data_IF_346665169598
#
_entry.id   IF_346665169598
#
_cell.length_a   1.000
_cell.length_b   1.000
_cell.length_c   1.000
_cell.angle_alpha   90.00
_cell.angle_beta   90.00
_cell.angle_gamma   90.00
#
_symmetry.space_group_name_H-M   'P 1'
#
loop_
_entity.id
_entity.type
_entity.pdbx_description
1 polymer ?
#
# COMPACT_ATOMS: atom_id res chain seq x y z
N UNK A 1 19.08 8.59 8.66
CA UNK A 1 18.63 7.40 7.87
C UNK A 1 16.71 7.75 8.04
N UNK A 2 16.35 7.64 7.04
CA UNK A 2 15.21 7.21 7.13
C UNK A 2 14.34 5.97 6.88
N UNK A 3 13.27 6.28 7.42
CA UNK A 3 12.62 4.15 8.03
C UNK A 3 11.98 4.26 6.43
N UNK A 4 11.82 2.84 5.64
CA UNK A 4 11.37 2.63 4.69
C UNK A 4 10.00 2.17 4.87
N UNK A 5 9.31 1.92 3.52
CA UNK A 5 7.69 1.37 3.00
C UNK A 5 7.56 1.04 1.85
N UNK A 6 6.96 0.12 1.54
CA UNK A 6 7.05 -0.47 0.33
C UNK A 6 5.51 -0.14 -0.28
N UNK A 7 5.91 -0.48 -1.89
CA UNK A 7 4.21 0.06 -2.68
C UNK A 7 4.71 -0.71 -3.74
N UNK A 8 3.50 -1.50 -3.98
CA UNK A 8 2.97 -2.25 -4.79
C UNK A 8 1.99 -1.92 -5.82
N UNK A 9 2.40 -1.61 -7.18
CA UNK A 9 1.72 -1.09 -8.29
C UNK A 9 2.36 0.36 -8.27
N UNK A 10 2.46 1.04 -9.54
CA UNK A 10 3.38 2.34 -9.29
C UNK A 10 2.74 2.28 -11.27
N UNK A 11 1.19 2.39 -11.18
CA UNK A 11 0.28 3.42 -11.59
C UNK A 11 0.07 4.79 -11.45
N UNK A 12 -0.87 5.52 -11.41
CA UNK A 12 -1.08 6.95 -11.27
C UNK A 12 -1.45 6.84 -9.59
N UNK A 13 -2.17 6.00 -9.42
CA UNK A 13 -2.30 6.16 -7.42
C UNK A 13 -0.44 5.45 -6.92
N UNK A 14 -0.12 4.46 -7.53
CA UNK A 14 0.98 3.70 -6.39
C UNK A 14 2.30 4.76 -6.70
N UNK A 15 2.23 5.99 -8.28
CA UNK A 15 3.40 6.37 -7.86
C UNK A 15 2.93 7.85 -7.00
N UNK A 16 1.65 8.40 -7.50
CA UNK A 16 1.19 9.57 -6.23
C UNK A 16 1.73 8.95 -4.54
N UNK A 17 1.73 8.06 -4.38
CA UNK A 17 1.85 7.29 -2.94
C UNK A 17 3.33 7.30 -2.85
N UNK A 18 3.99 6.79 -3.70
CA UNK A 18 5.55 7.18 -3.78
C UNK A 18 6.05 8.10 -3.89
N UNK A 19 5.89 9.35 -4.70
CA UNK A 19 5.79 11.06 -4.90
C UNK A 19 5.86 11.77 -3.18
N UNK A 20 4.51 11.36 -3.04
CA UNK A 20 4.27 11.89 -1.95
C UNK A 20 5.03 11.43 -0.51
N UNK A 21 5.44 10.27 -0.42
CA UNK A 21 5.76 10.03 1.05
C UNK A 21 7.72 9.99 0.91
N UNK A 22 8.08 9.98 -0.61
CA UNK A 22 9.56 9.99 -0.81
C UNK A 22 10.13 11.06 0.17
N UNK A 23 9.76 12.02 0.25
CA UNK A 23 10.56 13.39 1.39
C UNK A 23 10.97 12.87 2.53
N UNK A 24 9.85 11.80 3.23
CA UNK A 24 9.67 11.02 4.87
C UNK A 24 10.76 10.14 5.02
N UNK A 25 10.07 9.42 3.59
CA UNK A 25 10.22 7.90 3.58
C UNK A 25 11.65 7.14 3.08
N UNK A 26 12.44 6.46 2.93
CA UNK A 26 13.03 5.85 2.02
C UNK A 26 11.59 4.41 0.98
N UNK A 27 11.84 4.38 -0.49
CA UNK A 27 10.37 3.96 -0.97
C UNK A 27 10.98 2.66 -1.71
N UNK A 28 10.34 1.43 -1.41
CA UNK A 28 10.80 0.31 -2.68
C UNK A 28 9.42 0.00 -2.79
N UNK A 29 9.71 0.56 -4.05
CA UNK A 29 8.70 0.20 -4.89
C UNK A 29 8.69 -1.12 -6.06
N UNK A 30 7.61 -1.52 -6.24
CA UNK A 30 7.33 -3.05 -7.16
C UNK A 30 6.11 -3.09 -8.25
N UNK A 31 6.74 -2.87 -9.41
CA UNK A 31 5.76 -3.10 -10.60
C UNK A 31 5.97 -3.95 -11.83
N UNK A 32 5.42 -5.05 -11.94
CA UNK A 32 5.79 -5.78 -13.22
C UNK A 32 5.78 -5.29 -14.27
N UNK A 33 5.59 -3.92 -14.63
CA UNK A 33 5.63 -3.60 -16.13
C UNK A 33 7.06 -2.88 -16.07
N UNK A 34 7.73 -2.63 -14.87
CA UNK A 34 9.07 -2.27 -14.80
C UNK A 34 9.12 -0.59 -14.96
N UNK A 35 7.75 0.00 -14.90
CA UNK A 35 7.66 1.55 -14.90
C UNK A 35 7.53 2.12 -13.51
N UNK A 36 8.71 2.90 -13.25
CA UNK A 36 8.77 3.26 -11.83
C UNK A 36 8.52 5.30 -11.53
N UNK A 37 8.02 5.29 -10.39
CA UNK A 37 7.83 6.68 -10.05
C UNK A 37 9.86 7.20 -9.77
N UNK A 38 10.06 8.54 -10.28
CA UNK A 38 11.91 8.80 -10.02
C UNK A 38 11.69 8.95 -8.59
N UNK A 39 10.71 9.28 -7.86
CA UNK A 39 11.03 9.28 -6.37
C UNK A 39 11.04 7.86 -5.64
N UNK A 40 10.78 6.80 -6.14
CA UNK A 40 11.37 5.38 -5.77
C UNK A 40 12.68 5.34 -5.11
N UNK A 41 13.36 4.97 -4.48
CA UNK A 41 14.69 4.65 -3.79
C UNK A 41 15.27 3.17 -4.24
N UNK A 42 14.43 2.29 -4.11
CA UNK A 42 14.65 0.97 -4.89
C UNK A 42 13.21 0.67 -5.59
N UNK A 43 13.78 -0.25 -6.95
CA UNK A 43 12.84 -0.75 -7.87
C UNK A 43 12.65 -1.96 -8.06
N UNK A 44 11.81 -3.03 -7.79
CA UNK A 44 11.48 -4.31 -8.21
C UNK A 44 10.71 -4.62 -9.50
N UNK A 45 11.01 -5.30 -10.19
CA UNK A 45 9.57 -5.84 -11.46
C UNK A 45 8.75 -7.61 -10.59
N UNK A 46 9.63 -8.16 -9.52
CA UNK A 46 8.87 -9.11 -8.67
C UNK A 46 9.05 -8.69 -6.97
N UNK A 47 7.35 -8.73 -6.73
CA UNK A 47 7.01 -9.01 -5.56
C UNK A 47 8.09 -9.68 -4.29
N UNK A 48 9.00 -11.20 -4.90
CA UNK A 48 9.44 -11.88 -3.85
C UNK A 48 10.89 -10.86 -3.55
N UNK A 49 11.52 -10.19 -4.92
CA UNK A 49 12.47 -9.72 -4.82
C UNK A 49 12.19 -8.42 -3.31
N UNK A 50 11.36 -7.66 -3.91
CA UNK A 50 11.00 -6.44 -3.17
C UNK A 50 11.14 -6.82 -1.95
N UNK A 51 10.04 -7.83 -1.19
CA UNK A 51 9.39 -8.74 -0.19
C UNK A 51 11.00 -8.41 0.64
N UNK A 52 11.72 -9.79 -0.23
CA UNK A 52 13.51 -9.74 0.72
C UNK A 52 14.68 -8.78 1.20
N UNK A 53 14.12 -7.77 -0.17
CA UNK A 53 15.20 -6.54 0.81
C UNK A 53 13.96 -5.63 1.35
N UNK A 54 13.39 -5.85 1.19
CA UNK A 54 12.34 -4.67 2.49
C UNK A 54 12.72 -5.21 3.68
N UNK A 55 12.20 -7.24 3.83
CA UNK A 55 12.61 -7.47 5.36
C UNK A 55 14.05 -7.66 5.74
N UNK A 56 15.31 -7.50 4.66
CA UNK A 56 16.04 -7.01 5.27
C UNK A 56 16.16 -6.11 5.62
N UNK A 57 16.02 -4.95 5.50
CA UNK A 57 16.06 -3.61 5.75
C UNK A 57 15.60 -2.94 7.26
N UNK A 58 16.71 -2.89 8.12
CA UNK A 58 16.74 -3.04 9.52
C UNK A 58 16.06 -1.62 10.16
N UNK A 59 15.53 -0.77 9.32
CA UNK A 59 14.15 0.55 9.02
C UNK A 59 13.01 -0.09 8.51
N UNK A 60 12.79 -1.00 8.04
CA UNK A 60 11.87 -1.12 7.91
C UNK A 60 10.23 -1.34 8.51
N UNK A 61 9.39 -0.28 7.98
CA UNK A 61 8.24 -0.27 8.92
C UNK A 61 7.13 -1.64 8.89
N UNK A 62 7.33 -2.64 7.91
CA UNK A 62 6.65 -3.58 7.82
C UNK A 62 5.23 -3.02 7.35
N UNK A 63 5.13 -2.10 6.40
CA UNK A 63 4.56 -1.39 6.00
C UNK A 63 4.22 -1.28 4.05
N UNK A 64 3.44 -2.46 3.52
CA UNK A 64 2.95 -2.45 2.36
C UNK A 64 1.66 -1.81 1.48
N UNK A 65 1.99 -1.11 0.87
CA UNK A 65 0.95 -0.20 0.11
C UNK A 65 0.72 -0.88 -0.95
N UNK A 66 -0.97 -1.03 -1.18
CA UNK A 66 -1.17 -2.23 -2.43
C UNK A 66 -1.87 -1.10 -3.49
N UNK A 67 -1.31 -0.51 -4.34
CA UNK A 67 -2.29 0.04 -5.02
C UNK A 67 -2.17 -0.47 -6.79
N UNK A 68 -2.74 -1.88 -6.31
CA UNK A 68 -3.36 -2.43 -7.55
C UNK A 68 -4.48 -2.17 -8.63
N UNK A 69 -5.03 -2.50 -9.93
CA UNK A 69 -6.19 -2.43 -10.64
C UNK A 69 -6.98 -3.58 -10.14
N UNK A 70 -8.51 -2.95 -10.05
CA UNK A 70 -9.52 -3.62 -9.59
C UNK A 70 -10.47 -3.37 -11.08
N UNK A 71 -10.27 -4.35 -12.10
CA UNK A 71 -10.99 -3.98 -13.50
C UNK A 71 -12.53 -4.53 -12.80
N UNK A 72 -13.29 -3.90 -13.18
CA UNK A 72 -14.94 -4.07 -13.76
C UNK A 72 -15.10 -5.78 -14.46
N UNK A 73 -15.76 -6.40 -13.65
CA UNK A 73 -15.97 -8.33 -14.72
C UNK A 73 -17.14 -7.83 -15.42
N UNK A 74 -17.84 -8.75 -16.70
CA UNK A 74 -18.39 -8.79 -17.31
C UNK A 74 -20.10 -8.75 -16.52
N UNK A 75 -20.21 -8.94 -15.42
CA UNK A 75 -21.00 -9.52 -14.68
C UNK A 75 -21.34 -8.09 -14.04
N UNK A 76 -19.98 -7.35 -13.75
CA UNK A 76 -20.95 -5.36 -13.29
C UNK A 76 -19.63 -5.76 -11.80
N UNK A 77 -19.73 -7.09 -10.98
CA UNK A 77 -18.79 -7.06 -9.88
C UNK A 77 -17.23 -6.25 -10.30
N UNK A 78 -17.11 -6.33 -8.79
CA UNK A 78 -15.11 -5.67 -9.01
C UNK A 78 -14.31 -6.81 -8.72
N UNK A 79 -13.15 -7.08 -9.72
CA UNK A 79 -12.16 -8.17 -9.19
C UNK A 79 -11.37 -7.69 -8.75
N UNK A 80 -11.14 -8.26 -7.89
CA UNK A 80 -10.13 -8.02 -6.59
C UNK A 80 -9.21 -9.24 -6.41
N UNK A 81 -8.95 -9.95 -7.68
CA UNK A 81 -8.40 -11.24 -7.29
C UNK A 81 -6.92 -10.62 -7.52
N UNK A 82 -6.33 -9.89 -8.51
CA UNK A 82 -4.86 -9.55 -8.43
C UNK A 82 -4.47 -9.08 -7.14
N UNK A 83 -5.23 -8.02 -6.32
CA UNK A 83 -4.97 -7.78 -4.62
C UNK A 83 -4.47 -8.70 -3.81
N UNK A 84 -5.95 -9.66 -4.25
CA UNK A 84 -6.43 -10.78 -3.46
C UNK A 84 -4.59 -11.78 -3.23
N UNK A 85 -4.33 -12.01 -4.55
CA UNK A 85 -2.57 -13.18 -5.05
C UNK A 85 -1.65 -12.07 -4.36
N UNK A 86 -1.36 -10.91 -4.19
CA UNK A 86 -0.66 -10.20 -3.57
C UNK A 86 -0.37 -10.05 -2.15
N UNK A 87 -1.58 -10.17 -1.31
CA UNK A 87 -1.70 -9.98 0.00
C UNK A 87 -1.66 -11.68 0.21
N UNK A 88 -1.84 -12.73 -0.33
CA UNK A 88 -1.56 -13.78 -0.30
C UNK A 88 -0.22 -14.94 -0.06
N UNK A 89 0.66 -13.67 -1.13
CA UNK A 89 2.36 -13.52 -1.13
C UNK A 89 2.78 -13.11 -0.36
N UNK A 90 2.25 -11.68 0.04
CA UNK A 90 2.30 -11.61 1.67
C UNK A 90 2.05 -12.23 3.09
N UNK A 91 1.13 -12.92 3.09
CA UNK A 91 0.70 -13.63 4.31
C UNK A 91 1.69 -14.89 4.30
N UNK A 92 2.56 -15.52 3.04
CA UNK A 92 3.20 -16.37 3.44
C UNK A 92 4.83 -16.15 3.74
N UNK A 93 4.97 -14.73 4.39
CA UNK A 93 6.08 -14.55 4.83
C UNK A 93 5.75 -14.41 6.20
N UNK A 94 7.22 -14.63 7.46
CA UNK A 94 6.86 -14.68 8.34
C UNK A 94 6.89 -13.34 9.08
N UNK A 95 6.51 -13.11 10.38
CA UNK A 95 6.62 -11.93 11.24
C UNK A 95 5.41 -10.80 10.96
N UNK A 96 5.15 -9.92 11.67
CA UNK A 96 4.30 -8.79 11.72
C UNK A 96 3.84 -8.32 10.25
N UNK A 97 3.35 -8.39 9.71
CA UNK A 97 3.31 -6.87 8.48
C UNK A 97 1.75 -6.51 8.38
N UNK A 98 1.48 -5.49 7.65
CA UNK A 98 0.47 -4.55 7.56
C UNK A 98 0.49 -4.15 5.91
N UNK A 99 -0.40 -4.71 4.99
CA UNK A 99 -1.07 -4.28 3.30
C UNK A 99 -2.37 -3.17 3.91
N UNK A 100 -1.32 -1.82 3.15
CA UNK A 100 -2.68 -0.90 2.73
C UNK A 100 -3.02 -1.01 1.64
N UNK A 101 -4.60 -1.55 1.61
CA UNK A 101 -4.93 -1.31 0.29
C UNK A 101 -5.64 -0.24 0.25
N UNK A 102 -5.10 0.32 -1.13
CA UNK A 102 -5.34 1.34 -1.93
C UNK A 102 -6.30 1.30 -3.19
N UNK A 103 -6.41 0.37 -2.98
CA UNK A 103 -7.32 0.03 -4.59
C UNK A 103 -9.01 -0.15 -4.36
N UNK A 104 -9.71 0.47 -5.44
CA UNK A 104 -11.33 0.29 -4.92
C UNK A 104 -11.14 -1.13 -4.75
N UNK A 105 -12.05 -1.02 -3.59
CA UNK A 105 -12.84 -2.59 -3.30
C UNK A 105 -13.97 -2.49 -2.61
N UNK A 106 -14.59 -3.50 -2.93
CA UNK A 106 -16.20 -3.37 -2.21
C UNK A 106 -16.16 -3.13 -0.93
N UNK A 107 -17.53 -2.90 -0.10
CA UNK A 107 -17.82 -2.90 1.05
C UNK A 107 -17.28 -4.63 1.91
N UNK A 108 -16.61 -4.32 3.36
CA UNK A 108 -16.77 -6.00 3.73
C UNK A 108 -15.73 -6.67 3.35
N UNK A 109 -15.14 -6.51 2.11
CA UNK A 109 -13.92 -6.69 1.39
C UNK A 109 -12.46 -7.00 2.70
N UNK A 110 -12.57 -5.87 3.18
CA UNK A 110 -11.01 -5.98 4.15
C UNK A 110 -11.30 -6.56 5.20
N UNK A 111 -12.65 -6.93 6.06
CA UNK A 111 -12.95 -7.95 6.87
C UNK A 111 -12.81 -9.27 6.50
N UNK A 112 -12.91 -9.62 4.89
CA UNK A 112 -13.18 -11.05 4.88
C UNK A 112 -11.56 -11.36 4.92
N UNK A 113 -10.41 -10.23 4.11
CA UNK A 113 -9.27 -10.76 4.08
C UNK A 113 -8.27 -11.22 5.39
N UNK A 114 -8.98 -10.29 6.50
CA UNK A 114 -8.15 -10.10 7.63
C UNK A 114 -8.89 -11.23 8.06
N UNK A 115 -10.02 -12.16 7.96
CA UNK A 115 -10.48 -13.79 8.84
C UNK A 115 -9.72 -14.54 7.81
N UNK A 116 -9.69 -14.48 6.61
CA UNK A 116 -8.78 -15.48 5.57
C UNK A 116 -7.47 -15.45 6.07
N UNK A 117 -6.52 -14.23 6.00
CA UNK A 117 -5.30 -14.50 6.42
C UNK A 117 -5.32 -14.56 7.99
N UNK A 118 -5.67 -14.74 9.09
CA UNK A 118 -6.03 -14.99 10.38
C UNK A 118 -4.91 -15.87 10.63
N UNK A 119 -4.05 -15.18 11.62
CA UNK A 119 -2.92 -16.28 12.50
C UNK A 119 -1.93 -16.01 11.28
N UNK A 120 -1.82 -15.54 10.28
CA UNK A 120 -0.49 -15.59 9.23
C UNK A 120 0.57 -14.40 9.27
N UNK A 121 -0.09 -13.68 10.24
CA UNK A 121 0.82 -12.24 10.95
C UNK A 121 0.39 -11.19 9.71
N UNK A 122 -0.12 -10.96 8.62
CA UNK A 122 -0.06 -10.08 7.65
C UNK A 122 -1.88 -9.89 8.09
N UNK A 123 -1.76 -8.17 8.41
CA UNK A 123 -3.15 -7.44 8.94
C UNK A 123 -3.94 -6.60 7.79
N UNK A 124 -4.51 -6.52 6.95
CA UNK A 124 -4.85 -5.74 6.06
C UNK A 124 -6.05 -4.31 6.25
N UNK A 125 -4.92 -3.38 6.42
CA UNK A 125 -5.94 -2.26 6.24
C UNK A 125 -6.26 -1.44 5.17
N UNK A 126 -7.38 -0.40 5.16
CA UNK A 126 -8.18 0.25 3.84
C UNK A 126 -7.82 1.59 4.27
N UNK A 127 -7.19 1.99 2.89
CA UNK A 127 -7.23 3.74 2.85
C UNK A 127 -7.61 3.81 1.59
N UNK A 128 -9.05 4.55 1.23
CA UNK A 128 -9.09 4.72 -0.42
C UNK A 128 -8.64 5.75 -0.31
N UNK A 129 -8.41 6.00 -1.62
CA UNK A 129 -8.10 7.53 -2.20
C UNK A 129 -9.10 8.37 -2.82
N UNK A 130 -8.62 9.66 -3.09
CA UNK A 130 -9.59 10.55 -3.45
C UNK A 130 -9.06 11.85 -4.60
N UNK A 131 -7.88 10.77 -5.80
CA UNK A 131 -7.53 11.11 -6.29
C UNK A 131 -7.76 11.85 -7.79
N UNK A 132 -7.47 12.57 -8.25
CA UNK A 132 -8.08 12.96 -9.90
C UNK A 132 -6.77 11.88 -10.80
N UNK A 133 -7.09 11.30 -11.87
CA UNK A 133 -5.72 10.49 -12.64
C UNK A 133 -5.03 11.53 -13.43
N UNK A 134 -5.70 12.80 -13.66
CA UNK A 134 -4.60 14.14 -13.98
C UNK A 134 -3.84 14.58 -13.21
N UNK A 135 -4.51 14.71 -12.16
CA UNK A 135 -3.53 15.20 -10.94
C UNK A 135 -3.11 14.71 -9.92
N UNK A 136 -3.10 13.34 -10.06
CA UNK A 136 -2.97 11.84 -8.98
C UNK A 136 -1.36 12.40 -7.66
N UNK A 137 -0.79 13.14 -8.03
CA UNK A 137 0.25 13.36 -7.53
C UNK A 137 0.24 14.78 -6.89
N UNK A 138 0.05 15.45 -6.69
CA UNK A 138 -0.67 17.39 -6.45
C UNK A 138 -1.59 16.49 -5.78
N UNK A 139 -2.80 15.86 -5.80
CA UNK A 139 -3.70 15.73 -4.73
C UNK A 139 -3.37 14.78 -3.77
N UNK A 140 -2.27 13.48 -4.10
CA UNK A 140 -1.99 13.48 -3.03
C UNK A 140 -1.35 14.44 -2.09
N UNK A 141 -0.40 14.97 -2.54
CA UNK A 141 0.59 15.82 -1.82
C UNK A 141 -0.54 16.84 -1.05
N UNK A 142 -1.56 17.02 -1.42
CA UNK A 142 -2.67 18.40 -0.76
C UNK A 142 -3.89 17.65 -0.28
N UNK A 143 -3.55 16.30 -0.29
CA UNK A 143 -4.93 15.84 0.32
C UNK A 143 -5.29 16.83 1.79
N UNK A 144 -6.71 16.31 1.82
CA UNK A 144 -7.58 17.26 3.12
C UNK A 144 -8.09 16.49 4.25
N UNK A 145 -7.81 15.46 3.74
CA UNK A 145 -8.71 13.98 4.97
C UNK A 145 -7.44 12.60 4.44
N UNK A 146 -7.11 11.76 5.52
CA UNK A 146 -6.47 10.83 5.05
C UNK A 146 -7.93 9.76 5.98
N UNK A 147 -8.44 8.79 5.32
CA UNK A 147 -9.06 7.69 5.66
C UNK A 147 -8.41 6.33 6.37
N UNK A 148 -8.49 5.85 7.34
CA UNK A 148 -8.26 4.45 7.48
C UNK A 148 -9.29 3.42 7.89
N UNK A 149 -9.30 2.44 7.68
CA UNK A 149 -10.26 1.15 8.36
C UNK A 149 -9.66 0.01 8.56
N UNK A 150 -9.51 -0.22 9.48
CA UNK A 150 -8.66 -1.77 9.76
C UNK A 150 -8.82 -1.79 11.38
N UNK A 151 -8.33 -3.26 11.65
CA UNK A 151 -7.95 -3.80 12.86
C UNK A 151 -6.69 -2.44 13.53
N UNK A 152 -6.69 -2.51 14.55
CA UNK A 152 -5.77 -2.24 15.59
C UNK A 152 -4.61 -3.92 15.93
N UNK A 153 -3.90 -3.41 15.91
CA UNK A 153 -2.81 -1.98 15.97
C UNK A 153 -2.24 -1.88 14.98
N UNK A 154 -2.93 -2.44 13.21
CA UNK A 154 -2.11 -2.32 12.07
C UNK A 154 -2.76 -0.75 11.99
N UNK A 155 -3.72 -0.17 12.30
CA UNK A 155 -4.05 1.02 11.70
C UNK A 155 -3.57 2.08 12.61
N UNK A 156 -3.32 1.74 13.21
CA UNK A 156 -2.39 2.85 14.58
C UNK A 156 -0.87 2.76 13.46
N UNK A 157 -0.58 1.57 13.36
CA UNK A 157 0.75 1.76 12.61
C UNK A 157 0.94 2.56 10.96
N UNK A 158 -0.60 2.16 10.49
CA UNK A 158 -0.81 3.30 9.20
C UNK A 158 -0.95 4.77 9.56
N UNK A 159 -1.68 5.02 10.31
CA UNK A 159 -1.61 6.06 11.08
C UNK A 159 -0.44 7.16 11.42
N UNK A 160 0.41 6.12 11.60
CA UNK A 160 2.02 6.69 12.46
C UNK A 160 2.62 7.33 10.99
N UNK A 161 2.52 6.47 10.18
CA UNK A 161 2.93 6.73 8.83
C UNK A 161 2.49 7.95 7.97
N UNK A 162 1.23 7.94 7.88
CA UNK A 162 0.86 9.41 7.04
C UNK A 162 1.07 11.01 8.48
N UNK A 163 0.90 10.35 9.67
CA UNK A 163 1.23 11.50 10.67
C UNK A 163 2.83 12.10 10.58
N UNK A 164 3.73 11.28 10.02
CA UNK A 164 5.10 11.83 9.56
C UNK A 164 5.05 12.38 8.64
N UNK A 165 4.61 12.36 7.18
CA UNK A 165 4.19 12.58 6.66
C UNK A 165 3.60 14.15 5.84
N UNK A 166 2.46 13.85 6.90
CA UNK A 166 0.92 14.91 6.67
C UNK A 166 1.20 15.24 7.98
N UNK A 167 1.85 15.79 8.72
CA UNK A 167 1.55 16.54 9.90
C UNK A 167 0.34 17.16 10.07
N UNK A 168 -0.12 18.12 9.32
CA UNK A 168 -1.38 19.10 9.50
C UNK A 168 -2.44 18.43 8.34
N UNK A 169 -2.80 17.00 8.59
CA UNK A 169 -3.75 16.62 7.44
C UNK A 169 -4.55 15.67 8.82
N UNK A 170 -6.02 16.22 8.87
CA UNK A 170 -6.88 15.18 10.02
C UNK A 170 -7.02 13.12 9.05
N UNK A 171 -7.06 12.73 10.21
CA UNK A 171 -6.84 11.23 9.78
C UNK A 171 -8.06 10.87 10.60
#
# INVERSE_FOLDING_TARGET
MKLSISVVGQGFVGGSVTAGFSKTYDINACDISGKFSDSATNCFVDLHELVSNSESQELFTGVYFVCLPTPMRQSGMCDVSIVESVLTQLSNISGTRTAVVKSTIPPGTTAKWNEKFKGTGLTVVFNPEFLTEANAVEDFKNQNRIIIGGPRPASGAVKRVFESAFPKVPI
#
